data_IF_823340781546
#
_entry.id   IF_823340781546
#
_cell.length_a   1.000
_cell.length_b   1.000
_cell.length_c   1.000
_cell.angle_alpha   90.00
_cell.angle_beta   90.00
_cell.angle_gamma   90.00
#
_symmetry.space_group_name_H-M   'P 1'
#
loop_
_entity.id
_entity.type
_entity.pdbx_description
1 polymer ?
#
# COMPACT_ATOMS: atom_id res chain seq x y z
N UNK A 1 36.60 16.12 9.71
CA UNK A 1 35.33 16.70 11.03
C UNK A 1 33.86 16.50 9.96
N UNK A 2 33.20 15.93 10.44
CA UNK A 2 31.60 15.93 9.56
C UNK A 2 30.92 16.34 11.01
N UNK A 3 30.30 17.41 10.70
CA UNK A 3 29.45 18.94 11.48
C UNK A 3 28.49 17.31 11.60
N UNK A 4 27.97 16.71 12.51
CA UNK A 4 26.92 16.36 13.45
C UNK A 4 25.64 17.13 12.97
N UNK A 5 25.22 17.15 11.91
CA UNK A 5 24.07 17.99 11.58
C UNK A 5 22.62 17.58 12.52
N UNK A 6 21.78 18.62 13.15
CA UNK A 6 21.13 18.25 14.02
C UNK A 6 20.26 17.38 13.80
N UNK A 7 19.53 16.90 14.74
CA UNK A 7 18.03 15.82 14.10
C UNK A 7 17.06 16.65 13.42
N UNK A 8 17.05 17.69 13.87
CA UNK A 8 16.02 18.48 13.13
C UNK A 8 16.32 19.26 11.61
N UNK A 9 17.76 18.70 11.67
CA UNK A 9 18.22 19.54 9.61
C UNK A 9 17.60 18.23 9.27
N UNK A 10 17.81 16.94 9.66
CA UNK A 10 17.72 15.47 9.07
C UNK A 10 15.97 15.65 9.00
N UNK A 11 15.14 16.02 9.83
CA UNK A 11 13.85 15.79 9.78
C UNK A 11 12.95 16.88 8.43
N UNK A 12 13.62 18.39 8.92
CA UNK A 12 13.37 19.01 7.35
C UNK A 12 13.95 18.50 6.26
N UNK A 13 15.10 18.17 5.97
CA UNK A 13 14.96 17.73 4.54
C UNK A 13 14.97 16.66 3.98
N UNK A 14 14.60 15.15 5.28
CA UNK A 14 13.10 14.63 4.70
C UNK A 14 11.68 14.67 4.13
N UNK A 15 11.22 16.02 4.92
CA UNK A 15 10.46 16.44 4.59
C UNK A 15 10.16 17.23 2.76
N UNK A 16 11.44 17.96 3.19
CA UNK A 16 11.81 19.47 1.92
C UNK A 16 12.04 18.65 0.85
N UNK A 17 12.39 17.36 1.01
CA UNK A 17 13.66 16.49 -0.13
C UNK A 17 14.86 17.22 -0.26
N UNK A 18 15.72 16.24 -0.39
CA UNK A 18 17.22 16.85 -0.76
C UNK A 18 17.82 16.00 -2.06
N UNK A 19 19.16 16.93 -2.53
CA UNK A 19 19.66 16.32 -3.94
C UNK A 19 20.54 15.40 -3.47
N UNK A 20 20.91 14.57 -2.25
CA UNK A 20 22.23 13.72 -1.84
C UNK A 20 21.94 12.53 -2.52
N UNK A 21 22.64 11.61 -3.28
CA UNK A 21 22.91 10.48 -3.21
C UNK A 21 22.83 9.33 -1.97
N UNK A 22 21.94 8.73 -2.13
CA UNK A 22 21.49 7.61 -1.27
C UNK A 22 22.90 6.86 -1.27
N UNK A 23 23.49 6.13 -2.32
CA UNK A 23 24.21 5.04 -2.17
C UNK A 23 26.08 5.72 -1.54
N UNK A 24 25.95 6.80 -1.66
CA UNK A 24 27.33 7.08 -0.70
C UNK A 24 26.86 7.83 0.74
N UNK A 25 25.50 8.48 0.58
CA UNK A 25 25.43 9.16 2.46
C UNK A 25 25.72 7.82 3.66
N UNK A 26 25.87 8.32 4.72
CA UNK A 26 25.30 7.60 5.83
C UNK A 26 24.20 6.51 5.68
N UNK A 27 24.31 5.46 6.02
CA UNK A 27 23.33 4.71 5.83
C UNK A 27 21.69 4.36 6.41
N UNK A 28 22.09 4.78 7.53
CA UNK A 28 21.21 5.50 8.96
C UNK A 28 20.48 6.65 8.54
N UNK A 29 21.46 7.55 7.93
CA UNK A 29 20.65 8.99 7.00
C UNK A 29 20.11 8.66 5.94
N UNK A 30 19.86 7.70 5.28
CA UNK A 30 19.31 6.72 3.77
C UNK A 30 18.33 6.55 4.44
N UNK A 31 18.26 5.74 5.12
CA UNK A 31 17.13 5.26 5.62
C UNK A 31 15.75 6.26 6.45
N UNK A 32 16.49 7.04 6.99
CA UNK A 32 15.56 8.46 7.42
C UNK A 32 14.67 9.07 6.56
N UNK A 33 15.56 9.60 5.71
CA UNK A 33 15.64 10.65 4.74
C UNK A 33 14.34 9.86 3.78
N UNK A 34 14.58 8.59 3.55
CA UNK A 34 13.15 7.68 2.69
C UNK A 34 12.18 7.20 3.46
N UNK A 35 12.26 6.66 4.98
CA UNK A 35 11.48 6.08 5.42
C UNK A 35 10.23 7.29 6.48
N UNK A 36 10.68 8.37 6.89
CA UNK A 36 10.35 9.40 7.56
C UNK A 36 8.66 10.05 6.32
N UNK A 37 9.10 10.48 5.05
CA UNK A 37 7.92 10.96 4.35
C UNK A 37 7.22 9.89 4.03
N UNK A 38 7.91 8.49 3.41
CA UNK A 38 6.93 7.75 2.85
C UNK A 38 6.43 6.86 4.24
N UNK A 39 6.29 6.89 5.35
CA UNK A 39 5.73 6.60 6.67
C UNK A 39 4.18 7.77 6.56
N UNK A 40 4.70 8.92 6.62
CA UNK A 40 3.86 10.24 6.41
C UNK A 40 3.18 10.27 5.18
N UNK A 41 3.42 9.89 4.45
CA UNK A 41 2.85 9.33 2.75
C UNK A 41 1.28 7.97 3.55
N UNK A 42 2.15 7.22 4.01
CA UNK A 42 1.10 5.82 4.28
C UNK A 42 0.31 6.43 5.16
N UNK A 43 0.36 7.28 6.31
CA UNK A 43 -0.68 8.14 7.24
C UNK A 43 -1.26 8.58 6.84
N UNK A 44 -1.10 9.87 5.58
CA UNK A 44 -2.08 9.96 5.27
C UNK A 44 -3.13 9.79 4.14
N UNK A 45 -3.01 8.63 3.66
CA UNK A 45 -3.95 7.72 3.09
C UNK A 45 -4.80 7.07 4.25
N UNK A 46 -4.47 7.21 5.41
CA UNK A 46 -5.18 6.25 6.38
C UNK A 46 -6.31 7.04 7.19
N UNK A 47 -5.54 8.83 7.24
CA UNK A 47 -6.46 9.65 7.84
C UNK A 47 -7.87 10.04 6.53
N UNK A 48 -7.20 10.15 5.37
CA UNK A 48 -8.04 10.00 4.26
C UNK A 48 -9.06 9.28 4.32
N UNK A 49 -8.93 7.66 4.01
CA UNK A 49 -10.23 6.93 4.43
C UNK A 49 -10.85 7.12 5.33
N UNK A 50 -10.36 7.01 6.71
CA UNK A 50 -10.91 7.68 7.73
C UNK A 50 -12.59 8.83 7.64
N UNK A 51 -11.39 10.00 7.14
CA UNK A 51 -12.66 11.09 6.95
C UNK A 51 -13.27 10.65 5.66
N UNK A 52 -13.13 10.32 4.85
CA UNK A 52 -14.36 9.73 3.14
C UNK A 52 -15.20 8.56 3.89
N UNK A 53 -15.45 7.60 4.34
CA UNK A 53 -16.40 7.19 5.27
C UNK A 53 -17.18 7.99 6.23
N UNK A 54 -16.20 8.57 7.25
CA UNK A 54 -17.20 9.63 8.21
C UNK A 54 -18.25 10.28 7.21
N UNK A 55 -18.39 10.93 6.05
CA UNK A 55 -18.79 11.83 5.59
C UNK A 55 -20.08 10.96 5.14
N UNK A 56 -19.46 9.99 4.04
CA UNK A 56 -20.40 8.90 3.14
C UNK A 56 -21.36 7.98 4.03
N UNK A 57 -20.78 8.02 5.51
CA UNK A 57 -21.57 7.36 6.50
C UNK A 57 -22.78 8.07 7.04
N UNK A 58 -22.78 9.77 6.83
CA UNK A 58 -24.04 10.55 7.18
C UNK A 58 -25.07 10.10 6.25
N UNK A 59 -25.43 9.92 5.13
CA UNK A 59 -25.99 9.47 4.32
C UNK A 59 -26.55 8.86 4.07
N UNK A 60 -26.52 7.66 5.38
CA UNK A 60 -27.27 6.24 5.66
C UNK A 60 -26.67 5.00 5.16
N UNK A 61 -27.50 3.71 5.37
CA UNK A 61 -26.97 3.38 5.13
C UNK A 61 -27.04 2.24 3.66
N UNK A 62 -27.80 2.52 2.71
CA UNK A 62 -27.78 2.73 1.36
C UNK A 62 -25.91 3.34 0.72
N UNK A 63 -25.87 4.59 1.21
CA UNK A 63 -24.51 4.87 0.57
C UNK A 63 -23.49 4.19 1.13
N UNK A 64 -23.31 3.98 2.49
CA UNK A 64 -22.24 3.07 3.43
C UNK A 64 -22.13 1.70 2.10
N UNK A 65 -23.49 0.96 1.72
CA UNK A 65 -23.46 -0.01 1.45
C UNK A 65 -22.52 0.39 -0.01
N UNK A 66 -22.83 0.99 -0.80
CA UNK A 66 -22.16 1.53 -2.05
C UNK A 66 -20.60 1.58 -2.28
N UNK A 67 -20.36 1.90 -1.24
CA UNK A 67 -18.72 2.72 -1.06
C UNK A 67 -17.99 0.98 -0.71
N UNK A 68 -18.80 0.40 0.75
CA UNK A 68 -18.27 -0.97 0.98
C UNK A 68 -18.41 -2.04 -0.16
N UNK A 69 -18.90 -2.09 -1.02
CA UNK A 69 -19.32 -3.49 -2.52
C UNK A 69 -18.36 -2.39 -2.89
N UNK A 70 -18.21 -1.01 -3.67
CA UNK A 70 -17.23 -0.60 -4.61
C UNK A 70 -15.53 -0.60 -4.17
N UNK A 71 -15.13 -0.83 -2.46
CA UNK A 71 -13.88 -1.03 -2.01
C UNK A 71 -13.63 -2.44 -2.85
N UNK A 72 -14.08 -3.62 -2.30
CA UNK A 72 -13.96 -4.47 -3.13
C UNK A 72 -13.46 -4.87 -4.27
N UNK A 73 -14.18 -3.89 -5.34
CA UNK A 73 -13.50 -3.88 -6.32
C UNK A 73 -12.37 -3.26 -7.05
N UNK A 74 -12.25 -2.37 -6.02
CA UNK A 74 -11.03 -0.85 -6.07
C UNK A 74 -9.81 -1.73 -5.24
N UNK A 75 -9.92 -3.05 -4.76
CA UNK A 75 -9.27 -3.49 -4.05
C UNK A 75 -8.23 -4.69 -5.23
N UNK A 76 -8.40 -5.19 -5.96
CA UNK A 76 -8.23 -5.41 -7.06
C UNK A 76 -7.21 -4.40 -7.99
N UNK A 77 -7.94 -3.46 -8.20
CA UNK A 77 -7.26 -2.09 -8.98
C UNK A 77 -5.88 -1.53 -8.23
N UNK A 78 -6.39 -0.97 -7.03
CA UNK A 78 -4.97 -1.38 -5.82
C UNK A 78 -3.80 -2.49 -5.98
N UNK A 79 -4.20 -3.35 -5.93
CA UNK A 79 -3.84 -4.17 -6.04
C UNK A 79 -2.66 -4.89 -6.98
N UNK A 80 -3.15 -3.80 -8.30
CA UNK A 80 -2.60 -3.86 -9.55
C UNK A 80 -1.41 -2.56 -9.58
N UNK A 81 -2.02 -1.49 -9.16
CA UNK A 81 -1.45 -0.24 -8.75
C UNK A 81 -0.19 -0.18 -7.70
N UNK A 82 -0.24 -1.49 -6.80
CA UNK A 82 0.73 -1.02 -6.07
C UNK A 82 2.08 -2.06 -6.40
N UNK A 83 1.31 -3.30 -7.31
CA UNK A 83 2.23 -4.11 -8.08
C UNK A 83 3.26 -3.36 -8.82
N UNK A 84 3.00 -2.56 -9.71
CA UNK A 84 3.14 -1.79 -10.91
C UNK A 84 3.99 -0.56 -10.41
N UNK A 85 3.46 -0.37 -9.00
CA UNK A 85 4.61 0.58 -8.53
C UNK A 85 5.92 0.07 -7.53
N UNK A 86 5.52 -1.30 -7.21
CA UNK A 86 7.03 -2.14 -7.05
C UNK A 86 7.89 -2.24 -8.38
N UNK A 87 7.35 -2.67 -9.34
CA UNK A 87 7.78 -2.35 -10.67
C UNK A 87 8.80 -1.39 -10.97
N UNK A 88 7.94 -0.87 -11.00
CA UNK A 88 8.52 1.11 -11.31
C UNK A 88 9.50 1.36 -10.29
N UNK A 89 9.45 1.10 -9.04
CA UNK A 89 10.24 1.49 -8.12
C UNK A 89 11.85 0.59 -8.24
N UNK A 90 11.37 -0.72 -8.39
CA UNK A 90 12.92 -2.02 -8.80
C UNK A 90 13.39 -0.80 -9.53
N UNK A 91 12.92 -0.56 -11.01
CA UNK A 91 13.87 -0.27 -12.17
C UNK A 91 13.98 0.91 -12.37
N UNK A 92 13.64 1.84 -11.76
CA UNK A 92 13.95 3.52 -11.60
C UNK A 92 15.14 3.57 -10.35
N UNK A 93 14.86 2.65 -9.11
CA UNK A 93 16.01 3.02 -8.25
C UNK A 93 17.17 2.06 -8.81
N UNK A 94 17.02 1.31 -9.87
CA UNK A 94 18.10 0.41 -9.92
C UNK A 94 18.86 1.36 -11.18
N UNK A 95 18.26 2.19 -12.16
CA UNK A 95 19.03 3.09 -13.16
C UNK A 95 19.65 4.32 -12.20
N UNK A 96 18.91 4.54 -10.98
CA UNK A 96 19.42 5.89 -9.98
C UNK A 96 20.49 5.42 -9.54
N UNK A 97 20.83 4.13 -9.49
CA UNK A 97 21.88 3.32 -8.61
C UNK A 97 22.98 3.84 -9.39
N UNK A 98 22.70 3.22 -10.56
CA UNK A 98 23.77 2.99 -11.91
C UNK A 98 23.96 4.06 -12.48
N UNK A 99 23.11 4.94 -11.75
CA UNK A 99 23.80 6.70 -12.47
C UNK A 99 23.26 6.80 -13.39
N UNK A 100 22.89 6.38 -14.59
CA UNK A 100 22.33 6.38 -15.40
C UNK A 100 20.85 6.70 -15.66
N UNK A 101 20.89 8.39 -15.86
CA UNK A 101 20.03 9.08 -15.78
C UNK A 101 18.60 8.74 -16.72
N UNK A 102 19.24 8.82 -18.28
CA UNK A 102 18.32 8.38 -19.11
C UNK A 102 18.01 7.09 -19.04
N UNK A 103 18.54 6.30 -18.80
CA UNK A 103 17.83 4.95 -18.70
C UNK A 103 16.64 4.84 -17.63
N UNK A 104 16.84 5.64 -16.41
CA UNK A 104 16.14 6.35 -15.64
C UNK A 104 14.77 6.74 -16.05
N UNK A 105 14.75 7.99 -16.69
CA UNK A 105 13.86 8.89 -17.83
C UNK A 105 12.89 8.05 -18.42
N UNK A 106 13.98 6.89 -19.26
CA UNK A 106 13.30 5.71 -19.92
C UNK A 106 12.04 5.03 -19.27
N UNK A 107 12.59 4.27 -18.37
CA UNK A 107 11.47 3.82 -17.41
C UNK A 107 10.67 4.25 -16.47
N UNK A 108 10.80 5.54 -16.12
CA UNK A 108 10.07 6.45 -15.62
C UNK A 108 8.79 6.68 -16.24
N UNK A 109 9.11 7.00 -17.64
CA UNK A 109 7.67 6.96 -19.32
C UNK A 109 7.57 6.01 -19.37
N UNK A 110 8.11 4.69 -19.59
CA UNK A 110 7.47 3.09 -19.72
C UNK A 110 6.13 2.78 -18.97
N UNK A 111 6.69 3.05 -17.56
CA UNK A 111 6.13 2.90 -16.38
C UNK A 111 4.57 3.72 -16.50
N UNK A 112 5.13 5.12 -16.47
CA UNK A 112 3.65 6.25 -16.75
C UNK A 112 2.64 5.30 -18.23
N UNK A 113 3.20 5.09 -19.80
CA UNK A 113 2.42 4.47 -20.54
C UNK A 113 1.64 2.75 -19.92
N UNK A 114 2.57 2.33 -19.19
CA UNK A 114 1.92 0.84 -18.73
C UNK A 114 0.62 1.42 -17.43
N UNK A 115 0.56 2.29 -16.98
CA UNK A 115 -0.25 2.51 -15.67
C UNK A 115 -1.71 3.66 -16.71
N UNK A 116 -1.49 4.06 -17.42
CA UNK A 116 -2.75 4.42 -18.70
C UNK A 116 -2.97 3.45 -19.41
N UNK A 117 -2.55 2.49 -19.85
CA UNK A 117 -2.73 1.31 -20.84
C UNK A 117 -3.37 0.50 -20.04
N UNK A 118 -2.99 0.03 -18.56
CA UNK A 118 -3.81 -0.63 -17.54
C UNK A 118 -4.90 -0.06 -17.01
N UNK A 119 -5.10 1.33 -17.04
CA UNK A 119 -6.03 2.21 -16.57
C UNK A 119 -7.11 2.37 -17.50
N UNK A 120 -7.08 2.43 -19.03
CA UNK A 120 -7.95 2.48 -19.69
C UNK A 120 -8.42 1.06 -20.18
N UNK A 121 -7.90 -0.41 -19.81
CA UNK A 121 -8.39 -0.93 -19.74
C UNK A 121 -9.22 -1.72 -19.01
N UNK A 122 -9.08 -0.90 -17.32
CA UNK A 122 -9.99 -1.08 -16.38
C UNK A 122 -11.19 -0.29 -16.40
N UNK A 123 -11.18 1.34 -17.33
CA UNK A 123 -12.20 2.18 -17.40
C UNK A 123 -13.19 1.96 -18.00
N UNK A 124 -12.94 1.58 -19.16
CA UNK A 124 -13.71 1.19 -20.68
C UNK A 124 -14.52 0.23 -19.92
N UNK A 125 -14.39 -0.99 -19.96
CA UNK A 125 -15.24 -1.90 -19.39
C UNK A 125 -16.20 -1.45 -17.93
N UNK A 126 -15.52 -0.97 -17.45
CA UNK A 126 -15.80 -0.18 -15.70
C UNK A 126 -16.96 1.09 -16.02
N UNK A 127 -16.81 1.78 -17.17
CA UNK A 127 -17.73 2.78 -17.37
C UNK A 127 -19.11 2.26 -18.07
N UNK A 128 -19.27 1.05 -18.87
CA UNK A 128 -20.34 0.71 -19.78
C UNK A 128 -21.12 -0.16 -18.60
N UNK A 129 -20.47 -1.04 -17.51
CA UNK A 129 -20.99 -2.14 -16.86
C UNK A 129 -21.30 -2.05 -15.23
N UNK A 130 -21.09 -0.44 -15.13
CA UNK A 130 -20.79 -0.05 -13.68
C UNK A 130 -22.07 -0.77 -13.10
N UNK A 131 -23.24 -1.01 -13.06
CA UNK A 131 -24.74 -1.16 -12.58
C UNK A 131 -24.61 -2.58 -12.66
N UNK A 132 -24.18 -3.29 -14.02
CA UNK A 132 -24.18 -4.72 -13.78
C UNK A 132 -23.46 -5.48 -12.56
N UNK A 133 -22.17 -4.54 -12.62
CA UNK A 133 -21.07 -4.93 -11.70
C UNK A 133 -21.69 -4.68 -10.22
N UNK A 134 -22.06 -4.19 -10.23
CA UNK A 134 -22.93 -4.01 -8.81
C UNK A 134 -24.19 -5.14 -8.76
N UNK A 135 -24.96 -5.55 -9.02
CA UNK A 135 -25.77 -6.52 -9.40
C UNK A 135 -25.16 -7.57 -8.94
N UNK A 136 -23.84 -7.77 -10.07
CA UNK A 136 -23.04 -9.03 -9.97
C UNK A 136 -22.04 -9.15 -7.93
N UNK A 137 -22.56 -7.94 -7.58
CA UNK A 137 -21.70 -8.04 -6.25
C UNK A 137 -22.80 -7.98 -5.14
N UNK A 138 -24.39 -8.21 -5.68
CA UNK A 138 -25.32 -8.31 -4.46
C UNK A 138 -25.90 -7.02 -4.37
N UNK A 139 -25.44 -5.89 -4.98
CA UNK A 139 -26.82 -4.78 -4.80
C UNK A 139 -27.79 -5.12 -5.01
N UNK A 140 -28.93 -4.50 -3.40
CA UNK A 140 -30.47 -4.17 -3.83
C UNK A 140 -31.23 -2.97 -5.21
N UNK A 141 -31.86 -3.46 -5.54
CA UNK A 141 -32.25 -2.47 -6.75
C UNK A 141 -31.92 -0.77 -6.18
N UNK A 142 -32.08 -0.30 -4.96
CA UNK A 142 -31.85 0.74 -4.70
C UNK A 142 -30.24 1.01 -4.33
N UNK A 143 -29.34 0.55 -3.75
CA UNK A 143 -28.10 0.54 -3.49
C UNK A 143 -27.40 0.65 -4.88
N UNK A 144 -28.22 -0.03 -6.31
CA UNK A 144 -27.43 -0.27 -7.46
C UNK A 144 -28.16 0.89 -8.03
N UNK A 145 -29.18 1.41 -8.05
CA UNK A 145 -29.65 3.04 -8.04
C UNK A 145 -28.52 3.87 -8.16
N UNK A 146 -28.30 4.20 -6.43
CA UNK A 146 -27.72 5.11 -5.86
C UNK A 146 -25.89 5.30 -6.41
N UNK A 147 -25.18 3.56 -6.30
CA UNK A 147 -24.15 3.76 -6.60
C UNK A 147 -23.67 3.68 -7.80
N UNK A 148 -24.77 3.49 -8.99
CA UNK A 148 -24.16 3.31 -10.51
C UNK A 148 -23.40 4.53 -10.75
N UNK A 149 -23.88 5.88 -10.81
CA UNK A 149 -22.71 6.80 -11.19
C UNK A 149 -21.67 7.26 -9.97
N UNK A 150 -21.74 6.70 -8.79
CA UNK A 150 -20.57 6.19 -7.71
C UNK A 150 -19.38 5.35 -8.25
N UNK A 151 -19.91 4.16 -8.62
CA UNK A 151 -18.86 3.24 -9.42
C UNK A 151 -18.37 3.60 -10.40
N UNK A 152 -19.02 3.87 -11.88
CA UNK A 152 -19.08 4.24 -12.82
C UNK A 152 -17.69 5.75 -12.97
N UNK A 153 -18.22 6.76 -12.17
CA UNK A 153 -17.31 7.53 -11.89
C UNK A 153 -15.71 7.19 -11.20
N UNK A 154 -15.37 6.01 -9.77
CA UNK A 154 -14.36 5.40 -9.64
C UNK A 154 -13.93 4.94 -10.42
N UNK A 155 -14.55 4.12 -11.42
CA UNK A 155 -13.83 2.85 -12.08
C UNK A 155 -12.99 3.92 -13.31
N UNK A 156 -14.25 4.44 -14.05
CA UNK A 156 -14.12 4.91 -15.20
C UNK A 156 -12.76 6.23 -15.09
N UNK A 157 -12.80 6.61 -13.83
CA UNK A 157 -11.21 7.53 -13.83
C UNK A 157 -10.10 6.55 -12.90
N UNK A 158 -9.71 5.69 -13.02
CA UNK A 158 -8.84 4.94 -12.62
C UNK A 158 -7.53 4.56 -12.83
N UNK A 159 -7.33 5.71 -14.15
CA UNK A 159 -6.43 5.83 -14.77
C UNK A 159 -5.60 6.90 -13.98
N UNK A 160 -6.31 7.79 -12.90
CA UNK A 160 -5.89 8.45 -12.62
C UNK A 160 -4.74 7.91 -11.16
N UNK A 161 -5.76 7.16 -10.79
CA UNK A 161 -5.09 6.27 -9.14
C UNK A 161 -4.20 5.45 -9.81
N UNK A 162 -3.83 4.85 -11.03
CA UNK A 162 -2.67 4.39 -11.16
C UNK A 162 -1.69 5.44 -11.39
N UNK A 163 -1.44 6.65 -12.49
CA UNK A 163 -1.03 7.49 -12.33
C UNK A 163 -0.27 7.97 -11.25
N UNK A 164 -1.11 8.39 -10.26
CA UNK A 164 -1.31 8.66 -8.79
C UNK A 164 0.34 7.59 -7.93
N UNK A 165 -0.27 6.16 -8.38
CA UNK A 165 0.77 5.24 -7.39
C UNK A 165 2.01 5.02 -8.18
N UNK A 166 2.30 5.08 -9.85
CA UNK A 166 2.97 4.73 -10.82
C UNK A 166 3.93 5.96 -10.84
N UNK A 167 3.42 7.18 -10.86
CA UNK A 167 4.31 8.70 -10.71
C UNK A 167 5.02 8.51 -9.44
N UNK A 168 4.05 8.06 -8.31
CA UNK A 168 5.06 8.57 -6.59
C UNK A 168 6.28 7.02 -6.81
N UNK A 169 5.97 6.12 -7.30
CA UNK A 169 6.62 4.89 -7.25
C UNK A 169 7.80 5.13 -8.21
N UNK A 170 8.39 6.10 -9.12
CA UNK A 170 9.08 6.81 -10.19
C UNK A 170 9.83 7.92 -9.05
N UNK A 171 9.31 8.47 -8.20
CA UNK A 171 9.84 9.88 -7.32
C UNK A 171 10.54 8.60 -5.90
N UNK A 172 10.13 7.59 -5.78
CA UNK A 172 10.78 6.94 -5.03
C UNK A 172 11.87 6.38 -5.13
N UNK A 173 11.73 5.81 -6.67
CA UNK A 173 12.77 5.03 -7.30
C UNK A 173 13.90 5.79 -7.07
N UNK A 174 13.64 7.15 -7.89
CA UNK A 174 14.89 8.28 -7.76
C UNK A 174 15.04 8.22 -6.84
N UNK A 175 14.68 8.04 -5.50
CA UNK A 175 15.28 8.41 -3.89
C UNK A 175 14.37 9.71 -3.39
N UNK A 176 13.54 10.19 -4.16
CA UNK A 176 12.67 11.87 -3.65
C UNK A 176 11.38 11.23 -3.18
N UNK A 177 11.39 10.45 -2.18
CA UNK A 177 10.23 10.51 -1.30
C UNK A 177 9.33 11.61 -1.28
N UNK A 178 9.86 12.94 -0.60
CA UNK A 178 9.60 13.93 -0.02
C UNK A 178 8.77 14.39 -1.67
N UNK A 179 8.60 14.01 -2.32
CA UNK A 179 7.54 14.75 -3.55
C UNK A 179 6.91 13.64 -3.92
N UNK A 180 6.67 12.15 -3.68
CA UNK A 180 5.67 11.47 -3.85
C UNK A 180 4.60 11.59 -2.18
N UNK A 181 5.42 12.14 -1.08
CA UNK A 181 4.32 12.28 -0.23
C UNK A 181 3.82 13.76 -0.19
N UNK A 182 4.60 14.61 -0.57
CA UNK A 182 3.47 15.63 -0.92
C UNK A 182 2.51 15.93 -2.39
N UNK A 183 2.62 15.19 -3.26
CA UNK A 183 1.84 14.84 -3.96
C UNK A 183 0.33 14.34 -3.26
N UNK A 184 0.64 13.19 -2.70
CA UNK A 184 -0.65 12.54 -1.85
C UNK A 184 -1.13 13.90 -0.90
N UNK A 185 -0.67 14.18 -0.05
CA UNK A 185 -0.90 14.88 0.79
C UNK A 185 -1.57 15.91 -0.06
N UNK A 186 -1.56 17.13 -0.77
CA UNK A 186 -1.66 17.61 -1.69
C UNK A 186 -3.29 17.17 -1.84
N UNK A 187 -3.38 15.99 -2.94
CA UNK A 187 -4.53 14.95 -3.32
C UNK A 187 -5.90 15.04 -2.16
N UNK A 188 -5.26 14.33 -1.77
CA UNK A 188 -5.68 13.63 0.12
C UNK A 188 -6.53 15.27 1.07
N UNK A 189 -6.02 16.23 1.04
CA UNK A 189 -6.45 17.38 1.51
C UNK A 189 -7.29 18.13 0.72
N UNK A 190 -7.06 17.99 -0.85
CA UNK A 190 -8.04 18.60 -1.84
C UNK A 190 -9.54 18.06 -1.53
N UNK A 191 -9.15 16.49 -1.68
CA UNK A 191 -10.44 15.83 -1.56
C UNK A 191 -11.18 15.73 0.43
N UNK A 192 -10.57 15.85 1.16
CA UNK A 192 -11.33 16.17 2.08
C UNK A 192 -11.84 17.22 2.51
N UNK A 193 -11.41 18.53 1.73
CA UNK A 193 -12.32 19.76 1.80
C UNK A 193 -13.49 19.81 0.51
N UNK A 194 -13.14 19.26 -0.04
CA UNK A 194 -14.22 19.03 -1.19
C UNK A 194 -15.04 17.73 -0.98
N UNK A 195 -14.96 16.50 -0.08
CA UNK A 195 -15.78 15.52 0.19
C UNK A 195 -17.27 16.36 1.07
N UNK A 196 -17.00 17.27 2.36
CA UNK A 196 -18.16 18.00 2.73
C UNK A 196 -18.94 18.99 1.87
N UNK A 197 -18.40 19.22 0.84
CA UNK A 197 -18.84 20.34 0.07
C UNK A 197 -19.79 19.83 -1.71
N UNK A 198 -19.12 18.89 -1.89
CA UNK A 198 -19.96 17.68 -3.00
C UNK A 198 -20.59 16.99 -1.84
N UNK A 199 -20.74 16.28 -0.81
CA UNK A 199 -21.40 15.31 -0.53
C UNK A 199 -23.02 16.20 -0.29
N UNK A 200 -22.92 17.39 0.92
CA UNK A 200 -24.13 17.80 1.56
C UNK A 200 -24.62 19.30 0.60
N UNK A 201 -23.81 19.41 -0.64
CA UNK A 201 -23.59 20.71 -1.27
C UNK A 201 -23.62 22.15 -0.12
N UNK A 202 -23.00 22.44 0.40
CA UNK A 202 -22.44 23.65 0.64
C UNK A 202 -21.97 24.48 -0.28
N UNK A 203 -22.53 25.51 0.16
CA UNK A 203 -21.78 26.75 -0.66
C UNK A 203 -22.90 27.02 -2.03
N UNK A 204 -21.73 26.59 -3.03
CA UNK A 204 -22.07 26.89 -4.41
C UNK A 204 -21.96 25.28 -5.19
N UNK A 205 -21.27 24.67 -3.95
CA UNK A 205 -21.51 23.36 -4.73
C UNK A 205 -22.89 22.20 -4.74
N UNK A 206 -22.99 21.27 -6.36
CA UNK A 206 -24.57 20.86 -6.14
C UNK A 206 -24.66 20.06 -4.71
N UNK A 207 -25.55 19.54 -3.96
CA UNK A 207 -26.01 17.67 -3.82
C UNK A 207 -25.41 16.83 -4.02
N UNK A 208 -24.48 16.32 -4.15
CA UNK A 208 -24.17 14.93 -5.12
C UNK A 208 -24.72 13.67 -4.38
N UNK A 209 -24.87 13.74 -2.59
CA UNK A 209 -24.76 12.47 -1.62
C UNK A 209 -23.19 11.82 -2.34
N UNK A 210 -23.54 10.34 -2.33
CA UNK A 210 -22.88 9.41 -2.37
C UNK A 210 -21.38 9.44 -3.56
N UNK A 211 -22.12 10.18 -4.46
CA UNK A 211 -21.85 10.54 -6.28
C UNK A 211 -20.32 11.83 -5.66
N UNK A 212 -20.98 12.57 -5.20
CA UNK A 212 -20.10 13.27 -4.72
C UNK A 212 -18.64 13.60 -3.68
N UNK A 213 -18.42 12.30 -3.48
CA UNK A 213 -17.35 11.16 -2.90
C UNK A 213 -16.36 11.19 -3.75
N UNK A 214 -16.77 10.24 -4.93
CA UNK A 214 -16.42 9.79 -6.17
C UNK A 214 -15.51 10.81 -6.55
N UNK A 215 -16.45 11.98 -7.27
CA UNK A 215 -15.87 13.11 -7.76
C UNK A 215 -14.64 14.51 -7.12
N UNK A 216 -14.95 14.21 -5.34
CA UNK A 216 -14.17 14.51 -4.49
C UNK A 216 -12.02 13.58 -4.87
N UNK A 217 -12.43 12.29 -4.74
CA UNK A 217 -11.35 11.75 -4.92
C UNK A 217 -10.89 11.51 -5.85
N UNK A 218 -11.26 11.99 -7.39
CA UNK A 218 -10.97 11.85 -8.47
C UNK A 218 -10.58 13.66 -8.65
N UNK A 219 -10.77 14.56 -8.30
CA UNK A 219 -10.25 15.94 -8.20
C UNK A 219 -9.06 15.76 -7.72
N UNK A 220 -9.37 15.28 -6.33
CA UNK A 220 -8.00 15.26 -5.08
C UNK A 220 -6.95 14.40 -6.05
N UNK A 221 -6.96 13.36 -6.61
CA UNK A 221 -6.14 12.09 -7.17
C UNK A 221 -5.63 13.16 -8.57
N UNK A 222 -6.53 13.34 -9.23
CA UNK A 222 -6.17 14.45 -10.64
C UNK A 222 -5.58 15.57 -10.39
N UNK A 223 -5.32 16.62 -8.97
CA UNK A 223 -4.63 17.34 -8.81
C UNK A 223 -3.53 17.15 -8.12
N UNK A 224 -2.76 15.99 -7.29
CA UNK A 224 -2.09 14.79 -7.38
C UNK A 224 -0.92 14.70 -8.08
N UNK A 225 -1.83 13.93 -9.48
CA UNK A 225 -1.12 13.68 -11.19
C UNK A 225 -0.27 15.16 -11.95
N UNK A 226 -1.24 15.82 -11.65
CA UNK A 226 -0.89 17.40 -12.07
C UNK A 226 0.73 17.90 -11.28
N UNK A 227 0.05 17.97 -10.59
CA UNK A 227 1.73 18.56 -9.10
C UNK A 227 3.11 17.62 -9.64
N UNK A 228 2.60 15.91 -9.63
CA UNK A 228 3.78 15.14 -10.00
C UNK A 228 3.91 15.24 -11.72
N UNK A 229 2.89 15.26 -12.49
CA UNK A 229 3.48 15.62 -13.74
C UNK A 229 4.42 17.51 -13.91
N UNK A 230 3.69 18.01 -13.78
CA UNK A 230 4.98 19.61 -13.06
C UNK A 230 5.83 19.15 -12.82
N UNK A 231 6.48 18.50 -11.38
CA UNK A 231 7.99 17.73 -11.24
C UNK A 231 8.47 17.19 -12.31
N UNK A 232 8.00 16.63 -13.46
CA UNK A 232 8.57 15.23 -14.61
C UNK A 232 8.84 16.47 -15.28
N UNK A 233 8.18 17.54 -15.41
CA UNK A 233 8.12 18.25 -16.57
C UNK A 233 9.06 19.44 -16.38
N UNK A 234 9.13 20.04 -15.56
CA UNK A 234 9.65 21.03 -14.75
C UNK A 234 11.45 21.55 -15.34
N UNK A 235 12.28 20.22 -15.35
CA UNK A 235 13.43 19.97 -16.00
C UNK A 235 14.54 19.86 -14.29
N UNK A 236 13.84 20.17 -13.22
CA UNK A 236 14.47 20.39 -11.63
C UNK A 236 14.74 18.87 -11.04
N UNK A 237 13.67 17.66 -11.77
CA UNK A 237 13.78 16.51 -10.86
C UNK A 237 14.69 15.47 -11.09
N UNK A 238 15.11 14.71 -10.18
CA UNK A 238 16.30 13.90 -10.47
C UNK A 238 16.01 12.79 -11.47
N UNK A 239 14.39 12.94 -11.82
CA UNK A 239 13.72 12.11 -13.67
C UNK A 239 13.10 13.13 -14.17
N UNK A 240 13.36 12.94 -15.22
CA UNK A 240 12.82 14.03 -16.19
C UNK A 240 11.98 13.04 -17.42
N UNK A 241 10.56 14.09 -17.96
CA UNK A 241 10.01 13.69 -18.98
C UNK A 241 10.74 14.28 -20.18
N UNK A 242 10.75 13.64 -21.11
CA UNK A 242 11.30 14.58 -22.70
C UNK A 242 9.98 13.48 -23.79
N UNK A 243 9.84 13.97 -24.86
CA UNK A 243 9.22 13.50 -25.46
C UNK A 243 10.08 12.39 -26.58
N UNK A 244 11.36 12.61 -26.70
CA UNK A 244 12.09 11.52 -27.23
C UNK A 244 12.56 10.02 -26.31
N UNK A 245 11.79 10.20 -25.24
CA UNK A 245 11.36 9.31 -24.03
C UNK A 245 10.38 8.18 -24.36
N UNK A 246 9.46 8.67 -25.24
CA UNK A 246 8.26 8.46 -25.77
C UNK A 246 8.50 7.31 -26.66
N UNK A 247 9.38 6.69 -26.79
CA UNK A 247 9.99 5.25 -28.00
C UNK A 247 10.09 4.61 -26.73
N UNK A 248 9.09 3.18 -27.66
CA UNK A 248 8.61 2.28 -26.65
C UNK A 248 10.15 1.12 -26.80
N UNK A 249 10.38 1.27 -25.28
CA UNK A 249 11.80 0.55 -24.64
C UNK A 249 11.46 -0.74 -24.19
N UNK A 250 11.09 -1.55 -25.06
CA UNK A 250 10.46 -3.31 -24.79
C UNK A 250 11.44 -4.09 -24.22
N UNK A 251 12.92 -3.36 -23.60
CA UNK A 251 13.57 -4.28 -22.37
C UNK A 251 13.17 -4.05 -21.05
N UNK A 252 12.74 -2.45 -20.85
CA UNK A 252 12.20 -1.50 -19.48
C UNK A 252 11.27 -2.11 -19.49
N UNK A 253 10.36 -1.67 -20.57
CA UNK A 253 8.65 -2.26 -20.66
C UNK A 253 8.43 -3.42 -19.74
N UNK A 254 9.08 -4.45 -20.46
CA UNK A 254 9.06 -5.93 -20.02
C UNK A 254 9.82 -6.11 -18.60
N UNK A 255 10.95 -5.29 -18.46
CA UNK A 255 11.35 -5.68 -16.65
C UNK A 255 10.42 -5.37 -16.23
N UNK A 256 9.32 -3.70 -16.52
CA UNK A 256 8.86 -3.22 -14.88
C UNK A 256 7.73 -4.41 -15.30
N UNK A 257 6.92 -5.11 -16.35
CA UNK A 257 5.83 -5.70 -16.41
C UNK A 257 6.14 -7.30 -15.49
N UNK A 258 7.47 -7.74 -15.76
CA UNK A 258 7.86 -8.73 -15.11
C UNK A 258 8.14 -8.56 -13.25
N UNK A 259 8.30 -7.66 -13.22
CA UNK A 259 8.40 -7.27 -11.76
C UNK A 259 6.87 -7.39 -11.35
N UNK A 260 6.32 -5.74 -11.98
CA UNK A 260 5.05 -5.23 -11.33
C UNK A 260 3.73 -6.56 -11.54
N UNK A 261 3.98 -7.86 -12.26
CA UNK A 261 3.28 -9.17 -12.10
C UNK A 261 3.10 -9.93 -10.77
N UNK A 262 4.55 -10.13 -10.84
CA UNK A 262 4.69 -10.77 -9.54
C UNK A 262 4.27 -9.82 -7.90
N UNK A 263 5.05 -8.69 -8.10
CA UNK A 263 4.21 -7.80 -6.94
C UNK A 263 3.08 -7.51 -7.06
N UNK A 264 1.85 -7.44 -7.97
CA UNK A 264 0.52 -7.46 -7.96
C UNK A 264 -0.02 -8.87 -7.72
N UNK A 265 0.35 -10.10 -7.97
CA UNK A 265 0.45 -11.79 -7.52
C UNK A 265 0.13 -11.56 -6.59
N UNK A 266 1.69 -11.06 -5.80
CA UNK A 266 1.70 -10.81 -4.11
C UNK A 266 0.35 -10.39 -3.14
N UNK A 267 0.50 -9.48 -3.54
CA UNK A 267 -0.78 -8.80 -2.68
C UNK A 267 -2.18 -9.48 -3.22
N UNK A 268 -2.70 -9.72 -4.14
CA UNK A 268 -4.05 -10.93 -4.45
C UNK A 268 -3.60 -12.22 -3.70
N UNK A 269 -3.10 -12.81 -3.67
CA UNK A 269 -2.63 -13.49 -2.88
C UNK A 269 -2.56 -13.61 -1.52
N UNK A 270 -2.28 -12.57 -0.87
CA UNK A 270 -2.67 -12.22 0.62
C UNK A 270 -4.27 -11.60 0.81
N UNK A 271 -4.64 -10.57 0.15
CA UNK A 271 -6.07 -9.96 0.04
C UNK A 271 -7.09 -11.20 0.01
N UNK A 272 -7.27 -12.18 -1.00
CA UNK A 272 -7.83 -12.96 -1.41
C UNK A 272 -7.46 -14.42 -0.07
N UNK A 273 -6.83 -14.63 0.55
CA UNK A 273 -6.41 -15.58 1.74
C UNK A 273 -7.28 -14.83 2.78
N UNK A 274 -7.37 -13.93 3.06
CA UNK A 274 -7.94 -12.77 3.84
C UNK A 274 -9.83 -13.70 3.84
N UNK A 275 -10.30 -13.36 2.40
CA UNK A 275 -11.42 -13.60 2.40
C UNK A 275 -12.02 -15.08 2.65
N UNK A 276 -10.99 -16.02 2.70
CA UNK A 276 -11.71 -17.38 3.53
C UNK A 276 -11.23 -17.42 5.07
N UNK A 277 -10.17 -16.24 5.68
CA UNK A 277 -10.54 -16.02 7.31
C UNK A 277 -11.64 -15.52 7.45
N UNK A 278 -12.15 -14.60 7.00
CA UNK A 278 -13.20 -13.98 7.31
C UNK A 278 -14.47 -14.98 7.17
N UNK A 279 -15.00 -16.02 5.79
CA UNK A 279 -15.64 -16.71 6.07
C UNK A 279 -15.32 -18.29 7.10
N UNK A 280 -14.15 -19.01 7.38
CA UNK A 280 -13.92 -19.62 8.84
C UNK A 280 -14.77 -18.99 10.09
N UNK A 281 -14.04 -17.19 10.43
CA UNK A 281 -14.81 -16.75 11.29
C UNK A 281 -16.11 -16.22 11.52
N UNK A 282 -16.73 -16.46 10.38
CA UNK A 282 -18.64 -16.41 9.81
C UNK A 282 -19.21 -17.49 10.41
N UNK A 283 -18.36 -18.81 10.66
CA UNK A 283 -18.98 -19.85 11.46
C UNK A 283 -19.19 -19.57 12.60
N UNK A 284 -18.15 -18.31 13.60
CA UNK A 284 -18.92 -19.00 14.67
C UNK A 284 -19.96 -17.35 15.19
N UNK A 285 -20.51 -16.88 14.10
CA UNK A 285 -21.80 -15.80 14.06
C UNK A 285 -21.34 -14.78 14.15
N UNK A 286 -22.40 -13.69 13.86
CA UNK A 286 -22.20 -12.32 13.64
C UNK A 286 -21.34 -11.18 14.75
N UNK A 287 -21.48 -11.83 15.90
CA UNK A 287 -20.57 -10.50 16.80
C UNK A 287 -18.94 -11.19 16.31
N UNK A 288 -18.42 -12.68 16.09
CA UNK A 288 -17.50 -12.79 15.86
C UNK A 288 -16.62 -12.38 14.96
N UNK A 289 -17.59 -12.05 13.90
CA UNK A 289 -17.14 -11.55 12.58
C UNK A 289 -17.01 -9.72 12.95
N UNK A 290 -17.49 -9.07 13.33
CA UNK A 290 -17.92 -7.74 13.91
C UNK A 290 -16.62 -7.26 14.69
N UNK A 291 -16.03 -8.60 15.69
CA UNK A 291 -15.00 -7.97 16.53
C UNK A 291 -14.19 -8.23 15.53
N UNK A 292 -14.05 -9.15 14.80
CA UNK A 292 -12.92 -9.59 14.10
C UNK A 292 -12.69 -8.52 13.16
N UNK A 293 -13.49 -7.58 12.62
CA UNK A 293 -13.61 -6.68 11.61
C UNK A 293 -13.10 -5.27 12.19
N UNK A 294 -13.67 -4.83 13.28
CA UNK A 294 -13.32 -3.92 14.12
C UNK A 294 -11.43 -4.13 14.37
N UNK A 295 -10.90 -5.21 15.05
CA UNK A 295 -9.92 -5.83 14.85
C UNK A 295 -8.56 -5.53 14.03
N UNK A 296 -9.15 -6.19 12.73
CA UNK A 296 -8.86 -5.89 11.29
C UNK A 296 -8.16 -4.53 10.83
N UNK A 297 -9.74 -3.34 11.40
CA UNK A 297 -8.98 -2.04 11.02
C UNK A 297 -8.36 -1.62 11.60
N UNK A 298 -8.19 -1.88 13.11
CA UNK A 298 -7.03 -1.48 14.12
C UNK A 298 -5.43 -1.67 13.60
N UNK A 299 -5.61 -2.99 13.10
CA UNK A 299 -4.38 -3.71 12.49
C UNK A 299 -3.63 -2.89 11.62
N UNK A 300 -4.31 -2.83 10.25
CA UNK A 300 -4.22 -2.29 9.30
C UNK A 300 -3.46 -0.99 9.22
N UNK A 301 -4.30 -0.29 10.07
CA UNK A 301 -3.68 1.26 10.89
C UNK A 301 -2.47 1.53 10.79
N UNK A 302 -2.22 0.45 12.11
CA UNK A 302 -0.95 0.23 13.21
C UNK A 302 0.45 -0.34 11.40
N UNK A 303 -0.34 -1.27 11.07
CA UNK A 303 0.71 -1.72 9.49
C UNK A 303 1.31 -0.84 8.57
N UNK A 304 0.03 0.67 8.63
CA UNK A 304 0.77 1.46 7.13
C UNK A 304 1.64 2.13 8.05
N UNK A 305 2.55 2.39 8.81
CA UNK A 305 3.74 3.13 9.22
C UNK A 305 5.15 1.89 8.36
N UNK A 306 4.46 0.85 8.86
CA UNK A 306 5.39 -0.81 8.84
C UNK A 306 6.14 -0.51 7.01
N UNK A 307 4.40 -0.52 6.53
CA UNK A 307 4.48 -0.22 4.85
C UNK A 307 5.84 1.02 4.62
N UNK A 308 5.63 1.88 5.29
CA UNK A 308 6.78 3.03 4.89
C UNK A 308 7.69 2.68 4.95
N UNK A 309 8.21 2.18 5.99
CA UNK A 309 9.75 1.62 6.15
C UNK A 309 9.89 0.26 5.26
N UNK A 310 9.30 -0.17 4.67
CA UNK A 310 9.52 -1.29 3.95
C UNK A 310 9.43 -0.97 2.73
N UNK A 311 8.87 0.10 1.89
CA UNK A 311 8.80 0.69 0.77
C UNK A 311 10.36 1.35 1.08
N UNK A 312 10.63 2.07 1.85
CA UNK A 312 12.06 2.50 1.64
C UNK A 312 13.38 1.75 1.71
N UNK A 313 13.52 0.46 2.25
CA UNK A 313 14.52 -0.68 1.91
C UNK A 313 14.08 -1.05 0.85
N UNK A 314 13.04 -1.39 -0.01
CA UNK A 314 12.69 -1.68 -1.40
C UNK A 314 13.82 -0.36 -2.57
N UNK A 315 13.36 0.68 -1.94
CA UNK A 315 14.40 1.67 -3.02
C UNK A 315 15.78 1.69 -2.36
N UNK A 316 16.42 1.74 -1.47
CA UNK A 316 17.38 1.33 -0.93
C UNK A 316 18.18 0.08 -1.38
N UNK A 317 17.57 -0.90 -1.46
CA UNK A 317 18.38 -2.35 -2.43
C UNK A 317 18.15 -2.07 -3.41
N UNK A 318 17.10 -1.65 -4.36
CA UNK A 318 17.63 -0.83 -6.09
C UNK A 318 18.37 -0.13 -6.08
N UNK A 319 18.66 1.07 -5.25
CA UNK A 319 19.75 1.94 -5.43
C UNK A 319 21.07 1.07 -5.48
N UNK A 320 21.15 0.50 -4.41
CA UNK A 320 22.64 0.32 -3.39
C UNK A 320 22.75 -1.07 -4.65
N UNK A 321 21.84 -1.85 -5.22
CA UNK A 321 22.67 -3.35 -6.26
C UNK A 321 22.77 -2.37 -7.39
N UNK A 322 22.23 -1.16 -8.11
CA UNK A 322 22.75 -0.65 -9.44
C UNK A 322 23.65 0.39 -9.18
N UNK A 323 24.22 0.72 -7.86
CA UNK A 323 25.54 1.07 -7.75
C UNK A 323 26.75 -0.26 -6.95
N UNK A 324 26.52 -1.37 -7.59
CA UNK A 324 27.53 -2.54 -7.20
C UNK A 324 27.71 -2.29 -6.04
N UNK A 325 26.96 -2.08 -5.25
CA UNK A 325 27.18 -2.16 -3.86
C UNK A 325 26.36 -2.90 -2.86
N UNK A 326 26.03 -4.32 -3.17
CA UNK A 326 25.05 -5.38 -2.91
C UNK A 326 24.95 -6.06 -1.19
N UNK A 327 26.55 -5.56 -0.12
CA UNK A 327 26.67 -5.75 0.87
C UNK A 327 25.87 -4.81 1.42
N UNK A 328 26.28 -2.83 0.93
CA UNK A 328 25.52 -2.37 1.49
C UNK A 328 23.47 -2.17 1.34
N UNK A 329 23.46 -2.81 0.13
CA UNK A 329 21.96 -3.06 -0.06
C UNK A 329 21.23 -4.17 1.01
N UNK A 330 21.69 -5.26 1.64
CA UNK A 330 21.65 -6.36 2.06
C UNK A 330 21.82 -4.99 3.90
N UNK A 331 22.70 -4.95 4.24
CA UNK A 331 22.86 -3.98 5.38
C UNK A 331 21.84 -2.59 5.27
N UNK A 332 21.06 -2.28 4.72
CA UNK A 332 19.98 -1.04 4.36
C UNK A 332 18.86 -1.66 4.75
N UNK A 333 18.73 -3.10 4.38
CA UNK A 333 17.17 -3.88 4.43
C UNK A 333 17.26 -4.70 5.93
N UNK A 334 18.95 -4.90 6.47
CA UNK A 334 18.39 -5.42 7.97
C UNK A 334 18.07 -4.08 8.47
N UNK A 335 18.66 -2.97 8.51
CA UNK A 335 18.49 -2.00 9.22
C UNK A 335 16.90 -1.43 9.26
N UNK A 336 16.29 -1.19 8.13
CA UNK A 336 14.95 -0.80 7.97
C UNK A 336 14.50 -1.87 8.59
N UNK A 337 14.82 -3.10 8.66
CA UNK A 337 14.20 -4.40 9.11
C UNK A 337 13.71 -4.15 11.02
N UNK A 338 15.33 -3.62 11.15
CA UNK A 338 15.38 -3.30 12.83
C UNK A 338 14.49 -2.12 12.97
N UNK A 339 14.13 -1.04 12.96
CA UNK A 339 13.68 0.35 12.36
C UNK A 339 12.24 -0.21 12.80
N UNK A 340 11.98 -1.22 11.37
CA UNK A 340 10.39 -1.69 11.71
C UNK A 340 10.20 -2.71 13.12
N UNK A 341 11.03 -3.33 13.66
CA UNK A 341 10.40 -4.50 14.40
C UNK A 341 10.66 -3.70 15.98
N UNK A 342 11.43 -2.37 15.98
CA UNK A 342 10.64 -1.57 17.42
C UNK A 342 9.54 -0.92 17.39
N UNK A 343 9.50 -0.59 15.95
CA UNK A 343 7.96 0.48 15.81
C UNK A 343 6.76 -0.95 16.03
N UNK A 344 6.58 -1.75 15.26
CA UNK A 344 5.75 -3.15 15.41
C UNK A 344 5.62 -3.82 16.93
N UNK A 345 6.62 -3.87 17.65
CA UNK A 345 6.81 -4.09 18.74
C UNK A 345 6.26 -3.33 19.88
N UNK A 346 6.62 -1.98 19.57
CA UNK A 346 5.67 -1.06 20.69
C UNK A 346 4.07 -1.22 19.74
N UNK A 347 3.48 -1.21 18.64
CA UNK A 347 2.53 -1.34 18.40
C UNK A 347 1.70 -2.71 19.01
N UNK A 348 2.51 -4.12 19.44
CA UNK A 348 2.10 -4.79 19.95
C UNK A 348 1.98 -4.76 21.53
N UNK A 349 3.04 -3.70 22.09
CA UNK A 349 3.04 -3.69 23.61
C UNK A 349 1.27 -3.14 24.12
N UNK A 350 1.49 -1.78 22.79
CA UNK A 350 -0.08 -0.80 22.83
C UNK A 350 -1.58 -1.81 22.83
N UNK A 351 -1.75 -2.91 21.88
CA UNK A 351 -2.60 -3.70 21.82
C UNK A 351 -2.66 -4.74 22.82
N UNK A 352 -1.58 -5.33 23.19
CA UNK A 352 -1.82 -5.96 24.57
C UNK A 352 -2.36 -5.21 26.05
N UNK A 353 -1.35 -4.20 25.79
CA UNK A 353 -2.18 -3.35 26.91
C UNK A 353 -3.40 -2.38 26.96
N UNK A 354 -3.86 -2.09 25.77
CA UNK A 354 -5.01 -1.04 25.41
C UNK A 354 -6.37 -1.85 24.85
N UNK A 355 -5.93 -2.70 23.88
CA UNK A 355 -7.29 -3.66 23.39
C UNK A 355 -8.55 -3.54 24.08
N UNK A 356 -8.76 -3.50 24.84
CA UNK A 356 -10.49 -3.36 25.42
C UNK A 356 -11.11 -1.83 24.90
N UNK A 357 -9.97 -0.75 25.46
CA UNK A 357 -10.10 0.68 25.00
C UNK A 357 -10.24 0.85 23.74
N UNK A 358 -9.20 0.42 22.97
CA UNK A 358 -8.88 0.22 21.07
C UNK A 358 -10.09 -0.20 20.49
N UNK A 359 -11.31 -1.42 20.65
CA UNK A 359 -12.02 -2.22 20.66
C UNK A 359 -13.40 -1.41 20.66
N UNK A 360 -13.01 -0.67 22.52
CA UNK A 360 -14.50 -0.37 22.83
C UNK A 360 -14.91 1.24 22.61
N UNK A 361 -13.56 1.96 21.97
CA UNK A 361 -14.40 2.93 20.79
C UNK A 361 -15.18 2.44 19.94
N UNK A 362 -15.08 1.80 19.40
CA UNK A 362 -16.39 1.51 18.24
C UNK A 362 -17.46 1.30 19.06
N UNK A 363 -17.83 1.00 19.64
CA UNK A 363 -18.94 0.49 21.01
C UNK A 363 -19.79 -0.82 20.72
N UNK A 364 -18.92 -1.55 20.26
CA UNK A 364 -19.49 -3.10 19.85
C UNK A 364 -20.01 -3.60 21.07
N UNK A 365 -20.91 -4.59 20.72
CA UNK A 365 -21.82 -5.50 21.72
C UNK A 365 -20.68 -6.55 22.33
N UNK A 366 -20.73 -6.72 23.41
CA UNK A 366 -19.97 -7.69 24.43
C UNK A 366 -19.52 -8.62 24.27
N UNK A 367 -19.82 -9.34 22.99
CA UNK A 367 -19.09 -10.50 22.64
C UNK A 367 -18.33 -9.94 21.57
N UNK A 368 -18.78 -9.09 20.78
CA UNK A 368 -17.97 -8.52 19.69
C UNK A 368 -16.90 -7.51 20.16
N UNK A 369 -16.65 -7.63 21.49
CA UNK A 369 -15.66 -6.58 22.13
C UNK A 369 -14.86 -7.74 22.53
N UNK A 370 -15.42 -8.96 23.24
CA UNK A 370 -14.56 -10.21 23.82
C UNK A 370 -13.42 -10.52 22.37
N UNK A 371 -14.03 -11.35 21.31
CA UNK A 371 -13.34 -11.60 19.97
C UNK A 371 -12.56 -10.10 19.57
N UNK A 372 -13.21 -8.90 19.22
CA UNK A 372 -12.05 -8.27 19.06
C UNK A 372 -10.77 -7.81 19.89
N UNK A 373 -11.16 -7.94 20.93
CA UNK A 373 -9.70 -8.22 21.97
C UNK A 373 -8.98 -9.01 21.86
N UNK A 374 -9.79 -10.64 21.70
CA UNK A 374 -8.57 -11.46 21.57
C UNK A 374 -7.95 -10.84 20.65
N UNK A 375 -8.69 -10.86 19.29
CA UNK A 375 -7.85 -11.13 17.84
C UNK A 375 -6.76 -9.86 17.96
N UNK A 376 -6.78 -8.62 18.17
CA UNK A 376 -5.66 -7.84 18.59
C UNK A 376 -4.39 -8.33 19.88
N UNK A 377 -4.49 -9.25 20.94
CA UNK A 377 -3.96 -9.34 21.39
C UNK A 377 -2.87 -11.24 21.15
N UNK A 378 -3.19 -11.36 19.99
CA UNK A 378 -3.21 -13.03 19.83
C UNK A 378 -2.49 -12.46 18.31
N UNK A 379 -2.68 -11.92 17.72
CA UNK A 379 -2.50 -11.33 16.06
C UNK A 379 -1.13 -10.55 16.52
N UNK A 380 -1.12 -9.64 17.43
CA UNK A 380 0.42 -8.84 17.52
C UNK A 380 1.39 -9.78 17.74
N UNK A 381 1.02 -10.53 18.53
CA UNK A 381 2.49 -11.79 19.16
C UNK A 381 3.23 -11.82 17.81
N UNK A 382 2.62 -12.02 16.71
CA UNK A 382 3.34 -12.60 15.37
C UNK A 382 4.27 -11.07 14.80
N UNK A 383 3.79 -9.89 15.55
CA UNK A 383 4.67 -8.33 14.87
C UNK A 383 6.28 -8.36 14.84
N UNK A 384 6.85 -8.69 16.17
CA UNK A 384 8.19 -8.64 15.96
C UNK A 384 8.51 -9.68 14.94
N UNK A 385 8.09 -10.57 14.44
CA UNK A 385 9.03 -11.34 13.20
C UNK A 385 8.27 -10.66 11.93
N UNK A 386 6.95 -10.54 12.33
CA UNK A 386 6.39 -10.00 10.81
C UNK A 386 7.32 -8.69 10.30
N UNK A 387 7.59 -7.80 10.96
CA UNK A 387 8.00 -6.55 10.83
C UNK A 387 9.75 -6.74 9.67
N UNK A 388 10.38 -7.69 10.01
CA UNK A 388 11.10 -8.59 9.47
C UNK A 388 10.87 -8.91 7.80
N UNK A 389 9.72 -9.86 8.00
CA UNK A 389 8.64 -10.54 6.98
C UNK A 389 8.57 -9.49 5.85
N UNK A 390 7.64 -7.91 6.21
CA UNK A 390 7.50 -7.32 5.51
C UNK A 390 8.46 -6.67 4.78
N UNK A 391 9.58 -6.36 5.76
CA UNK A 391 10.99 -5.35 4.91
C UNK A 391 11.60 -6.46 3.84
N UNK A 392 11.70 -7.24 4.70
CA UNK A 392 12.43 -7.98 3.42
C UNK A 392 11.91 -8.55 2.27
N UNK A 393 10.75 -8.64 2.55
CA UNK A 393 9.48 -8.97 1.07
C UNK A 393 9.52 -7.99 -0.36
N UNK A 394 9.91 -6.52 1.41
CA UNK A 394 9.73 -5.24 -0.01
C UNK A 394 10.90 -5.60 -0.79
N UNK A 395 11.85 -5.86 0.04
CA UNK A 395 13.86 -6.09 -0.67
C UNK A 395 13.54 -6.65 -1.93
N UNK A 396 13.02 -8.01 -1.43
CA UNK A 396 13.36 -8.78 -2.78
C UNK A 396 12.53 -7.66 -4.27
N UNK A 397 11.12 -7.50 -3.67
CA UNK A 397 10.26 -6.28 -4.62
C UNK A 397 11.31 -5.58 -5.44
N UNK A 398 12.48 -4.44 -4.64
CA UNK A 398 13.38 -3.96 -4.90
C UNK A 398 14.60 -4.38 -5.30
N UNK A 399 15.18 -5.59 -5.01
CA UNK A 399 16.15 -6.15 -5.86
C UNK A 399 15.63 -6.39 -7.49
N UNK A 400 14.03 -6.54 -7.60
CA UNK A 400 13.53 -7.21 -8.94
C UNK A 400 13.17 -8.61 -8.83
N UNK A 401 13.17 -8.99 -7.99
CA UNK A 401 13.08 -10.88 -7.48
C UNK A 401 11.46 -10.76 -6.97
N UNK A 402 10.42 -10.75 -7.50
CA UNK A 402 9.16 -10.46 -6.89
C UNK A 402 9.13 -12.16 -6.60
N UNK A 403 9.45 -13.10 -7.63
CA UNK A 403 8.73 -14.43 -7.43
C UNK A 403 8.84 -15.45 -6.18
N UNK A 404 9.96 -14.66 -5.63
CA UNK A 404 10.65 -15.50 -4.25
C UNK A 404 9.43 -14.78 -2.92
N UNK A 405 8.95 -12.93 -2.92
CA UNK A 405 7.92 -13.13 -2.25
C UNK A 405 6.67 -14.23 -2.61
N UNK A 406 6.36 -14.28 -3.88
CA UNK A 406 5.23 -14.88 -4.36
C UNK A 406 4.57 -15.95 -4.03
N UNK A 407 5.85 -17.04 -4.35
CA UNK A 407 5.98 -17.99 -4.00
C UNK A 407 5.77 -18.61 -2.00
N UNK A 408 6.55 -17.74 -1.52
CA UNK A 408 6.63 -17.73 -0.02
C UNK A 408 5.45 -17.33 0.54
N UNK A 409 5.04 -16.22 -0.03
CA UNK A 409 2.88 -15.76 0.04
C UNK A 409 2.06 -16.88 0.12
N UNK A 410 2.00 -17.91 -1.27
CA UNK A 410 1.46 -19.03 -1.47
C UNK A 410 1.08 -19.71 -0.69
N UNK A 411 2.63 -20.54 -0.18
CA UNK A 411 2.75 -21.82 0.61
C UNK A 411 2.18 -20.99 2.26
N UNK A 412 2.76 -19.85 2.83
CA UNK A 412 2.59 -19.71 4.07
C UNK A 412 1.07 -19.23 3.92
N UNK A 413 0.28 -18.43 3.13
CA UNK A 413 -0.98 -18.10 3.64
C UNK A 413 -2.07 -19.15 3.26
N UNK A 414 -1.79 -19.63 1.61
CA UNK A 414 -2.78 -20.76 1.33
C UNK A 414 -2.30 -22.09 2.21
N UNK A 415 -1.20 -22.56 1.92
CA UNK A 415 -1.18 -23.78 2.21
C UNK A 415 -1.00 -24.10 3.61
N UNK A 416 -0.54 -22.96 4.56
CA UNK A 416 -0.47 -23.00 5.83
C UNK A 416 -1.58 -22.50 6.84
N UNK A 417 -1.60 -20.97 6.33
CA UNK A 417 -2.23 -20.45 7.18
C UNK A 417 -4.11 -21.02 6.83
N UNK A 418 -4.46 -20.93 5.82
CA UNK A 418 -6.21 -21.20 5.88
C UNK A 418 -6.26 -22.91 6.90
N UNK A 419 -5.58 -23.64 5.79
CA UNK A 419 -5.39 -24.93 6.64
C UNK A 419 -5.58 -25.07 8.62
N UNK A 420 -4.42 -24.39 8.91
CA UNK A 420 -4.10 -24.22 10.11
C UNK A 420 -5.49 -23.72 10.98
N UNK A 421 -5.92 -22.31 10.41
CA UNK A 421 -6.99 -21.53 10.72
C UNK A 421 -8.19 -22.54 10.59
N UNK A 422 -8.22 -23.41 10.03
CA UNK A 422 -9.80 -24.20 9.90
C UNK A 422 -9.52 -25.07 11.07
N UNK A 423 -8.59 -26.02 10.91
CA UNK A 423 -8.38 -27.01 12.28
C UNK A 423 -8.32 -26.22 13.32
N UNK A 424 -7.55 -25.38 13.62
CA UNK A 424 -7.31 -25.09 15.58
C UNK A 424 -8.84 -24.45 15.56
N UNK A 425 -9.73 -23.67 14.64
CA UNK A 425 -10.76 -22.95 15.04
C UNK A 425 -11.81 -24.17 15.50
N UNK A 426 -11.83 -25.19 14.88
CA UNK A 426 -12.59 -26.60 14.80
C UNK A 426 -12.12 -27.27 16.10
N UNK A 427 -10.81 -27.15 16.49
CA UNK A 427 -10.12 -27.76 17.81
C UNK A 427 -10.33 -27.17 18.93
N UNK A 428 -10.46 -25.71 18.79
CA UNK A 428 -10.42 -25.20 20.08
C UNK A 428 -12.23 -24.84 20.58
N UNK A 429 -12.78 -24.78 19.05
CA UNK A 429 -14.23 -24.36 19.54
C UNK A 429 -14.48 -22.89 18.72
N UNK A 430 -13.77 -22.27 18.72
CA UNK A 430 -13.87 -20.73 18.56
C UNK A 430 -12.97 -19.80 17.64
N UNK A 431 -13.56 -18.76 17.06
CA UNK A 431 -12.64 -18.19 16.21
C UNK A 431 -11.00 -17.53 16.58
N UNK A 432 -10.49 -17.71 18.03
CA UNK A 432 -9.17 -17.62 18.40
C UNK A 432 -8.12 -18.41 18.02
N UNK A 433 -8.81 -19.73 16.97
CA UNK A 433 -8.00 -20.53 16.35
C UNK A 433 -7.39 -20.11 14.97
N UNK A 434 -8.62 -18.95 14.55
CA UNK A 434 -7.71 -18.28 13.03
C UNK A 434 -6.47 -17.21 13.82
N UNK A 435 -7.05 -16.69 14.69
CA UNK A 435 -5.60 -15.59 15.11
C UNK A 435 -4.34 -16.33 15.49
N UNK A 436 -4.45 -17.43 15.94
CA UNK A 436 -3.20 -18.16 16.11
C UNK A 436 -3.07 -18.18 15.15
N UNK A 437 -3.38 -18.80 14.07
CA UNK A 437 -3.17 -18.84 12.80
C UNK A 437 -2.55 -17.93 11.94
N UNK A 438 -2.89 -17.05 11.89
CA UNK A 438 -2.59 -15.31 11.34
C UNK A 438 -1.08 -15.22 11.80
N UNK A 439 -0.80 -15.27 13.51
CA UNK A 439 0.05 -15.04 14.22
C UNK A 439 1.31 -16.09 13.76
N UNK A 440 1.01 -17.12 13.52
CA UNK A 440 1.85 -18.32 12.86
C UNK A 440 2.24 -18.00 11.41
N UNK A 441 1.25 -17.87 11.11
CA UNK A 441 1.84 -17.92 9.60
C UNK A 441 2.65 -16.90 8.80
N UNK A 442 2.45 -15.67 9.57
CA UNK A 442 2.80 -14.08 9.14
C UNK A 442 4.53 -14.44 9.90
N UNK A 443 4.49 -15.07 11.11
CA UNK A 443 5.92 -15.34 11.96
C UNK A 443 7.18 -16.39 10.75
N UNK A 444 6.27 -17.12 10.28
CA UNK A 444 6.82 -18.25 9.36
C UNK A 444 7.11 -17.59 8.17
N UNK A 445 6.35 -16.65 7.38
CA UNK A 445 6.57 -16.14 6.28
C UNK A 445 7.91 -15.00 6.52
N UNK A 446 8.18 -14.64 7.82
CA UNK A 446 9.03 -13.88 7.99
C UNK A 446 10.48 -14.47 8.54
N UNK A 447 10.28 -15.91 9.07
CA UNK A 447 10.85 -16.90 8.88
C UNK A 447 12.16 -17.52 7.69
N UNK A 448 10.83 -17.88 6.81
CA UNK A 448 11.92 -18.01 5.52
C UNK A 448 11.90 -17.03 4.89
N UNK A 449 11.24 -15.47 4.73
CA UNK A 449 11.85 -14.63 4.40
C UNK A 449 13.45 -14.21 4.92
N UNK A 450 14.01 -14.29 5.95
CA UNK A 450 14.98 -14.44 6.48
C UNK A 450 16.05 -15.23 6.21
N UNK A 451 15.48 -16.16 5.99
CA UNK A 451 16.29 -17.79 5.41
C UNK A 451 16.91 -17.39 3.67
N UNK A 452 15.86 -17.19 3.07
CA UNK A 452 15.98 -17.06 1.70
C UNK A 452 16.84 -15.52 1.20
N UNK A 453 16.12 -14.44 2.05
CA UNK A 453 17.22 -13.09 1.98
C UNK A 453 18.60 -13.30 2.38
N UNK A 454 19.08 -14.22 3.40
CA UNK A 454 20.56 -14.66 3.99
C UNK A 454 21.10 -15.59 2.31
N UNK A 455 20.29 -16.43 2.08
CA UNK A 455 20.83 -16.97 0.67
C UNK A 455 21.63 -16.38 -0.35
N UNK A 456 21.10 -15.31 -0.71
CA UNK A 456 21.78 -14.09 -1.42
C UNK A 456 21.62 -14.35 -2.70
N UNK A 457 20.68 -15.19 -3.64
CA UNK A 457 20.27 -15.33 -4.48
C UNK A 457 19.73 -13.82 -5.48
N UNK A 458 18.52 -13.21 -4.29
CA UNK A 458 18.14 -11.75 -4.71
C UNK A 458 19.22 -10.71 -5.09
N UNK A 459 20.62 -10.69 -4.82
CA UNK A 459 21.66 -9.91 -5.26
C UNK A 459 22.36 -10.18 -6.55
N UNK A 460 21.73 -10.98 -7.32
CA UNK A 460 22.09 -11.02 -8.85
C UNK A 460 20.81 -11.02 -9.64
N UNK A 461 19.53 -10.52 -9.09
CA UNK A 461 18.61 -10.51 -10.05
C UNK A 461 19.23 -9.03 -10.46
N UNK A 462 18.93 -8.99 -11.79
CA UNK A 462 19.17 -7.97 -12.88
C UNK A 462 17.46 -7.09 -13.46
N UNK A 463 17.69 -6.09 -13.66
CA UNK A 463 16.21 -5.29 -13.83
C UNK A 463 16.52 -4.36 -14.93
#
# INVERSE_FOLDING_TARGET
MVRREGVWAVLKEALTGGDRDLTSIGMRRAVVLLSIPMVLEMAMESLFALVDVFFVSRLGVAAVAVVGLTEGLMAIIYSIAWGLGAGITAVVARRTGEKDREGADVAAVQGILIAIALGLLFAVPGVFFAGELLRAMGASPEVQELGTPFIRIMVGSNVVILLVFGINAIFRGAGNAALAMRSLWIGNIINMVLDPLLIFGIWLFPEMGVTGAAVATVIGRGCAVLYQCWHLFNGRSRVMIATRHLKFAWDALWNIIRVSSGAAAQFLIASASWVFLVRIVAGFGSDAVAGYTIAVRIIIFALLPAWGVANAASTLVGQNLGADQPDRAERSAWLCGHYNMVYMSIMAMLFIAFAPWMVGLFSPGAEALHVGVQALRVICLGYFFYAYGMVLSQSFNGAGDPMTPVWLNMFCFWLVEIPLAWSLARWLGGPEGVFIAIAFSESLLALLCIYFFRKGKWKLAQV
#
